data_IF_075484614021
#
_entry.id   IF_075484614021
#
_cell.length_a   1.000
_cell.length_b   1.000
_cell.length_c   1.000
_cell.angle_alpha   90.00
_cell.angle_beta   90.00
_cell.angle_gamma   90.00
#
_symmetry.space_group_name_H-M   'P 1'
#
loop_
_entity.id
_entity.type
_entity.pdbx_description
1 polymer ?
#
# COMPACT_ATOMS: atom_id res chain seq x y z
N UNK A 1 -2.18 32.18 17.65
CA UNK A 1 -1.77 30.92 18.12
C UNK A 1 -1.62 29.56 17.69
N UNK A 2 -2.56 29.60 16.63
CA UNK A 2 -2.58 28.35 15.52
C UNK A 2 -1.02 28.31 15.05
N UNK A 3 -0.67 28.87 14.63
CA UNK A 3 0.85 28.55 13.95
C UNK A 3 1.74 27.97 14.69
N UNK A 4 1.85 28.09 15.59
CA UNK A 4 2.80 27.70 16.90
C UNK A 4 2.77 26.10 17.38
N UNK A 5 1.41 26.02 17.20
CA UNK A 5 0.45 24.41 17.19
C UNK A 5 1.46 23.34 16.63
N UNK A 6 1.26 23.72 15.24
CA UNK A 6 1.75 23.32 13.68
C UNK A 6 3.40 23.52 14.02
N UNK A 7 4.29 24.21 14.22
CA UNK A 7 5.62 23.98 14.44
C UNK A 7 5.94 22.80 15.52
N UNK A 8 5.32 22.79 16.55
CA UNK A 8 5.19 21.61 17.21
C UNK A 8 4.86 20.30 17.04
N UNK A 9 3.77 20.35 16.44
CA UNK A 9 3.31 19.44 15.73
C UNK A 9 4.03 18.63 14.51
N UNK A 10 4.69 19.33 13.79
CA UNK A 10 5.99 18.90 12.83
C UNK A 10 7.59 18.84 13.45
N UNK A 11 7.95 19.68 14.45
CA UNK A 11 8.69 18.87 15.15
C UNK A 11 8.95 17.58 16.05
N UNK A 12 7.81 17.24 16.81
CA UNK A 12 7.12 16.49 17.47
C UNK A 12 7.51 14.89 15.94
N UNK A 13 6.29 15.44 15.18
CA UNK A 13 6.92 14.27 14.06
C UNK A 13 8.24 14.12 13.45
N UNK A 14 9.17 15.05 13.12
CA UNK A 14 10.11 15.46 12.90
C UNK A 14 11.14 14.81 13.99
N UNK A 15 10.98 14.32 15.09
CA UNK A 15 11.44 14.01 16.47
C UNK A 15 11.60 12.48 16.05
N UNK A 16 9.82 11.82 16.30
CA UNK A 16 9.65 10.64 16.13
C UNK A 16 10.44 10.31 14.98
N UNK A 17 10.17 10.51 14.46
CA UNK A 17 10.04 9.51 12.35
C UNK A 17 11.51 9.52 12.05
N UNK A 18 12.21 11.01 12.56
CA UNK A 18 13.91 10.84 12.48
C UNK A 18 14.53 9.95 13.64
N UNK A 19 13.92 10.23 14.56
CA UNK A 19 14.84 9.35 16.26
C UNK A 19 14.21 8.01 15.58
N UNK A 20 13.16 7.12 15.29
CA UNK A 20 13.13 6.13 15.18
C UNK A 20 14.27 5.13 13.95
N UNK A 21 14.34 6.29 13.02
CA UNK A 21 14.94 6.05 11.78
C UNK A 21 16.74 5.84 12.18
N UNK A 22 16.92 7.25 12.89
CA UNK A 22 18.25 7.22 13.04
C UNK A 22 18.81 6.42 14.45
N UNK A 23 17.68 5.80 15.12
CA UNK A 23 18.24 4.86 16.11
C UNK A 23 18.14 3.40 15.56
N UNK A 24 17.55 2.84 14.42
CA UNK A 24 17.92 1.56 13.77
C UNK A 24 18.85 1.91 12.77
N UNK A 25 19.22 2.93 12.22
CA UNK A 25 20.55 3.04 11.42
C UNK A 25 22.04 3.16 12.51
N UNK A 26 21.44 4.05 13.41
CA UNK A 26 23.06 4.05 13.65
C UNK A 26 23.22 2.95 14.62
N UNK A 27 22.65 2.14 15.13
CA UNK A 27 22.44 0.94 15.69
C UNK A 27 23.08 -0.26 14.58
N UNK A 28 22.07 -0.20 13.43
CA UNK A 28 22.66 -0.69 12.15
C UNK A 28 24.47 -0.68 11.84
N UNK A 29 24.79 0.23 12.21
CA UNK A 29 26.47 0.18 12.12
C UNK A 29 27.03 -0.70 12.44
N UNK A 30 26.50 -1.25 13.83
CA UNK A 30 27.43 -2.03 14.60
C UNK A 30 26.92 -3.71 14.87
N UNK A 31 25.86 -3.86 14.41
CA UNK A 31 25.02 -4.44 14.23
C UNK A 31 24.86 -4.99 12.80
N UNK A 32 25.80 -6.12 12.53
CA UNK A 32 25.73 -6.97 11.27
C UNK A 32 24.22 -7.73 11.01
N UNK A 33 23.52 -7.05 10.32
CA UNK A 33 22.07 -7.87 9.76
C UNK A 33 22.33 -8.76 9.44
N UNK A 34 21.95 -10.21 10.35
CA UNK A 34 21.76 -11.32 9.26
C UNK A 34 21.25 -11.09 8.29
N UNK A 35 21.91 -11.88 6.92
CA UNK A 35 21.50 -12.03 5.70
C UNK A 35 19.90 -12.75 5.44
N UNK A 36 19.68 -13.53 6.71
CA UNK A 36 18.35 -13.76 6.42
C UNK A 36 16.50 -12.67 7.01
N UNK A 37 17.29 -11.81 7.73
CA UNK A 37 16.32 -10.57 7.90
C UNK A 37 16.54 -9.43 7.54
N UNK A 38 17.59 -9.42 6.49
CA UNK A 38 18.04 -8.48 5.36
C UNK A 38 17.08 -9.11 4.06
N UNK A 39 16.93 -10.14 3.85
CA UNK A 39 16.64 -11.10 3.12
C UNK A 39 14.88 -10.92 3.30
N UNK A 40 14.23 -11.49 4.15
CA UNK A 40 13.15 -10.87 4.79
C UNK A 40 12.37 -9.60 4.73
N UNK A 41 13.07 -8.57 5.49
CA UNK A 41 12.98 -7.03 5.64
C UNK A 41 12.45 -6.55 4.03
N UNK A 42 13.06 -6.88 3.00
CA UNK A 42 12.82 -6.91 1.44
C UNK A 42 11.39 -7.30 0.77
N UNK A 43 10.39 -8.33 1.41
CA UNK A 43 9.84 -9.21 1.24
C UNK A 43 8.39 -8.27 2.19
N UNK A 44 9.01 -7.53 2.66
CA UNK A 44 7.57 -6.78 4.01
C UNK A 44 7.10 -6.42 2.81
N UNK A 45 7.56 -4.99 2.23
CA UNK A 45 6.56 -4.00 1.65
C UNK A 45 5.72 -4.95 0.38
N UNK A 46 6.26 -5.72 0.19
CA UNK A 46 4.51 -6.75 -1.23
C UNK A 46 4.11 -7.56 0.15
N UNK A 47 4.46 -8.17 0.86
CA UNK A 47 3.51 -9.15 1.60
C UNK A 47 2.61 -8.21 2.14
N UNK A 48 3.01 -7.09 3.10
CA UNK A 48 1.93 -6.06 3.76
C UNK A 48 1.02 -5.31 2.82
N UNK A 49 1.19 -4.79 1.64
CA UNK A 49 0.44 -4.53 0.24
C UNK A 49 -0.67 -5.25 -0.48
N UNK A 50 -0.24 -6.52 -0.14
CA UNK A 50 -0.68 -7.57 -0.53
C UNK A 50 -1.64 -7.97 0.33
N UNK A 51 -1.55 -7.94 1.57
CA UNK A 51 -2.32 -8.85 2.76
C UNK A 51 -3.48 -7.52 2.60
N UNK A 52 -2.94 -6.37 2.44
CA UNK A 52 -3.96 -5.15 2.68
C UNK A 52 -5.21 -5.53 1.32
N UNK A 53 -4.31 -5.37 0.10
CA UNK A 53 -5.29 -5.02 -1.04
C UNK A 53 -6.16 -6.83 -1.06
N UNK A 54 -5.95 -7.56 -0.69
CA UNK A 54 -6.61 -8.94 -1.11
C UNK A 54 -7.69 -8.41 -0.77
N UNK A 55 -7.99 -8.69 0.73
CA UNK A 55 -9.69 -8.99 1.67
C UNK A 55 -10.08 -7.33 1.00
N UNK A 56 -9.46 -6.25 0.73
CA UNK A 56 -10.39 -5.08 -0.03
C UNK A 56 -10.76 -5.61 -1.19
N UNK A 57 -10.58 -6.29 -1.67
CA UNK A 57 -10.85 -6.75 -3.43
C UNK A 57 -11.98 -8.09 -3.10
N UNK A 58 -11.59 -9.27 -2.13
CA UNK A 58 -12.49 -10.44 -1.67
C UNK A 58 -13.52 -9.83 -0.61
N UNK A 59 -13.17 -8.82 0.23
CA UNK A 59 -14.93 -8.79 1.13
C UNK A 59 -14.46 -7.43 1.74
N UNK A 60 -14.71 -6.69 1.03
CA UNK A 60 -15.31 -5.03 1.01
C UNK A 60 -16.26 -4.77 1.97
N UNK A 61 -17.33 -5.74 2.34
CA UNK A 61 -17.89 -5.38 3.94
C UNK A 61 -18.25 -6.92 4.40
N UNK A 62 -16.65 -7.08 4.69
CA UNK A 62 -16.66 -8.33 5.57
C UNK A 62 -17.12 -9.62 4.85
N UNK A 63 -17.94 -9.88 4.38
CA UNK A 63 -18.68 -10.78 3.62
C UNK A 63 -17.63 -11.30 2.32
N UNK A 64 -17.57 -12.69 2.14
CA UNK A 64 -16.77 -13.25 1.07
C UNK A 64 -17.59 -12.53 -0.11
N UNK A 65 -17.05 -12.19 -1.07
CA UNK A 65 -17.63 -11.39 -2.74
C UNK A 65 -17.29 -11.61 -3.37
N UNK A 66 -16.84 -12.82 -3.82
CA UNK A 66 -16.26 -13.29 -5.46
C UNK A 66 -17.58 -13.21 -6.50
N UNK A 67 -18.66 -12.77 -6.49
CA UNK A 67 -19.22 -12.56 -7.69
C UNK A 67 -18.91 -11.60 -8.47
N UNK A 68 -19.09 -11.58 -10.10
CA UNK A 68 -19.02 -11.07 -10.77
C UNK A 68 -19.86 -9.65 -11.31
N UNK A 69 -20.45 -9.34 -9.80
CA UNK A 69 -21.31 -8.34 -9.38
C UNK A 69 -20.15 -7.47 -8.91
N UNK A 70 -19.09 -7.88 -8.13
CA UNK A 70 -18.93 -6.85 -7.02
C UNK A 70 -17.45 -6.41 -8.29
N UNK A 71 -17.62 -5.05 -8.31
CA UNK A 71 -16.99 -3.80 -8.70
C UNK A 71 -15.51 -3.91 -8.27
N UNK A 72 -15.05 -4.14 -7.44
CA UNK A 72 -13.88 -3.67 -7.05
C UNK A 72 -13.01 -5.27 -7.51
N UNK A 73 -13.26 -6.40 -7.34
CA UNK A 73 -13.00 -7.57 -8.39
C UNK A 73 -12.71 -7.17 -9.61
N UNK A 74 -13.38 -6.79 -10.62
CA UNK A 74 -13.50 -6.16 -11.85
C UNK A 74 -12.36 -5.46 -11.82
N UNK A 75 -12.59 -4.03 -11.32
CA UNK A 75 -11.76 -3.06 -11.35
C UNK A 75 -9.96 -3.61 -11.55
N UNK A 76 -9.65 -4.30 -10.20
CA UNK A 76 -8.30 -5.22 -9.91
C UNK A 76 -8.23 -5.91 -10.60
N UNK A 77 -8.97 -7.13 -11.03
CA UNK A 77 -8.58 -7.88 -12.22
C UNK A 77 -8.54 -7.19 -13.79
N UNK A 78 -8.84 -6.11 -13.90
CA UNK A 78 -8.43 -5.51 -14.85
C UNK A 78 -7.30 -4.99 -14.78
N UNK A 79 -7.16 -3.81 -13.41
CA UNK A 79 -5.40 -3.29 -13.10
C UNK A 79 -4.21 -4.35 -13.54
N UNK A 80 -4.40 -5.20 -12.95
CA UNK A 80 -3.56 -6.72 -12.38
C UNK A 80 -2.69 -7.42 -14.05
N UNK A 81 -4.39 -7.36 -14.76
CA UNK A 81 -3.93 -7.89 -16.27
C UNK A 81 -3.40 -6.88 -17.41
N UNK A 82 -3.69 -5.70 -17.36
CA UNK A 82 -3.39 -4.21 -17.69
C UNK A 82 -1.48 -3.95 -17.67
N UNK A 83 -1.26 -3.88 -16.03
CA UNK A 83 -0.14 -4.05 -15.21
C UNK A 83 0.88 -4.83 -15.86
N UNK A 84 0.63 -6.28 -15.80
CA UNK A 84 1.33 -7.08 -16.39
C UNK A 84 1.59 -7.16 -17.61
N UNK A 85 0.95 -6.37 -18.64
CA UNK A 85 1.28 -6.06 -20.28
C UNK A 85 1.88 -5.04 -20.66
N UNK A 86 1.46 -3.74 -19.90
CA UNK A 86 2.00 -2.76 -20.39
C UNK A 86 3.36 -2.25 -19.35
N UNK A 87 3.74 -2.82 -17.88
CA UNK A 87 4.38 -2.01 -17.02
C UNK A 87 4.51 -0.45 -16.56
N UNK A 88 2.85 -0.07 -16.95
CA UNK A 88 2.71 1.24 -16.88
C UNK A 88 2.08 1.63 -15.92
N UNK A 89 2.46 2.48 -14.64
CA UNK A 89 1.70 2.46 -13.63
C UNK A 89 0.36 3.15 -13.91
N UNK A 90 0.75 4.41 -14.77
CA UNK A 90 -0.41 5.35 -14.85
C UNK A 90 -1.59 4.68 -15.49
N UNK A 91 -1.20 4.14 -16.76
CA UNK A 91 -2.09 3.52 -17.31
C UNK A 91 -2.37 1.76 -16.59
N UNK A 92 -2.45 1.66 -15.61
CA UNK A 92 -2.88 0.58 -14.82
C UNK A 92 -3.94 1.04 -13.99
N UNK A 93 -3.45 2.10 -13.31
CA UNK A 93 -4.22 2.72 -12.66
C UNK A 93 -5.74 3.37 -13.08
N UNK A 94 -5.34 4.19 -14.48
CA UNK A 94 -6.63 4.71 -14.77
C UNK A 94 -7.65 3.79 -15.70
N UNK A 95 -6.95 2.71 -16.08
CA UNK A 95 -7.86 1.51 -16.32
C UNK A 95 -8.57 0.69 -15.61
N UNK A 96 -7.87 0.41 -14.35
CA UNK A 96 -7.99 0.10 -12.84
C UNK A 96 -9.54 0.81 -12.55
N UNK A 97 -9.23 2.13 -12.32
CA UNK A 97 -10.41 2.95 -11.98
C UNK A 97 -11.64 3.19 -13.05
N UNK A 98 -11.51 3.37 -14.53
CA UNK A 98 -11.82 3.37 -15.32
C UNK A 98 -13.53 1.81 -15.17
N UNK A 99 -12.57 0.38 -15.28
CA UNK A 99 -13.32 -0.75 -15.42
C UNK A 99 -14.47 -0.72 -13.99
N UNK A 100 -13.98 0.03 -12.34
CA UNK A 100 -14.05 0.35 -11.60
C UNK A 100 -15.03 0.43 -11.39
N UNK A 101 -15.67 2.14 -12.09
CA UNK A 101 -16.41 2.89 -12.10
C UNK A 101 -17.43 2.55 -12.92
N UNK A 102 -17.29 1.77 -14.14
CA UNK A 102 -18.27 1.19 -15.28
C UNK A 102 -19.04 -0.09 -14.33
N UNK A 103 -18.48 -0.77 -13.94
CA UNK A 103 -18.84 -2.06 -13.20
C UNK A 103 -19.79 -1.13 -11.90
N UNK A 104 -19.15 -0.64 -11.25
CA UNK A 104 -20.24 0.24 -10.33
C UNK A 104 -21.38 0.95 -10.75
N UNK A 105 -21.34 1.42 -12.09
CA UNK A 105 -22.44 1.90 -12.27
C UNK A 105 -23.42 0.99 -13.27
N UNK A 106 -23.34 -0.26 -13.71
CA UNK A 106 -24.07 -1.11 -14.06
C UNK A 106 -25.06 -1.81 -12.83
N UNK A 107 -24.00 -1.78 -11.81
CA UNK A 107 -24.86 -2.65 -10.79
C UNK A 107 -25.72 -1.93 -9.77
#
# INVERSE_FOLDING_TARGET
>A
MATSYFVFIILGMFAVTFGIRFCLFAKANKVVMPNWIEGALGFVPISVLSAIIVPMIFMPDGRLDVGLDNPWLLGALAAFVIGLIKQNQLLTILVGVVVFYLSKLFI
#
